data_IF_934566360220
#
_entry.id   IF_934566360220
#
_cell.length_a   1.000
_cell.length_b   1.000
_cell.length_c   1.000
_cell.angle_alpha   90.00
_cell.angle_beta   90.00
_cell.angle_gamma   90.00
#
_symmetry.space_group_name_H-M   'P 1'
#
loop_
_entity.id
_entity.type
_entity.pdbx_description
1 polymer ?
#
# COMPACT_ATOMS: atom_id res chain seq x y z
N UNK A 1 9.23 6.92 5.19
CA UNK A 1 9.46 5.82 4.96
C UNK A 1 10.28 5.16 5.77
N UNK A 2 11.99 5.57 5.89
CA UNK A 2 12.96 4.51 6.24
C UNK A 2 11.85 4.28 7.92
N UNK A 3 12.23 5.62 8.84
CA UNK A 3 11.24 5.40 10.21
C UNK A 3 10.30 4.43 10.37
N UNK A 4 9.13 4.59 9.15
CA UNK A 4 7.98 3.54 9.21
C UNK A 4 8.13 2.12 9.26
N UNK A 5 9.51 1.30 8.24
CA UNK A 5 10.08 0.41 7.76
C UNK A 5 10.86 -0.23 9.28
N UNK A 6 11.69 0.57 9.99
CA UNK A 6 11.91 0.21 10.88
C UNK A 6 11.48 0.24 12.47
N UNK A 7 10.11 0.82 12.36
CA UNK A 7 9.42 0.61 13.49
C UNK A 7 8.25 -0.30 13.01
N UNK A 8 7.93 -0.94 11.88
CA UNK A 8 7.68 -2.20 11.39
C UNK A 8 8.03 -3.36 12.08
N UNK A 9 9.40 -3.41 11.14
CA UNK A 9 10.20 -4.46 11.34
C UNK A 9 10.42 -4.68 13.24
N UNK A 10 10.81 -3.82 14.12
CA UNK A 10 11.25 -3.92 15.36
C UNK A 10 9.86 -4.13 15.74
N UNK A 11 8.90 -4.11 15.73
CA UNK A 11 7.47 -4.71 16.37
C UNK A 11 7.14 -5.91 15.91
N UNK A 12 7.84 -6.57 14.88
CA UNK A 12 7.27 -7.63 14.34
C UNK A 12 7.96 -8.86 15.35
N UNK A 13 9.43 -7.73 15.44
CA UNK A 13 10.47 -9.06 15.82
C UNK A 13 10.22 -9.16 17.21
N UNK A 14 9.79 -7.68 17.50
CA UNK A 14 10.06 -8.10 19.69
C UNK A 14 8.95 -8.99 19.63
N UNK A 15 7.65 -9.02 19.01
CA UNK A 15 6.34 -10.09 19.39
C UNK A 15 6.80 -11.81 18.74
N UNK A 16 7.86 -11.76 17.71
CA UNK A 16 8.12 -13.01 16.93
C UNK A 16 6.67 -13.43 16.30
N UNK A 17 6.38 -12.06 15.79
CA UNK A 17 5.07 -12.65 15.11
C UNK A 17 5.11 -13.13 13.40
N UNK A 18 6.56 -13.23 12.87
CA UNK A 18 7.12 -14.13 11.84
C UNK A 18 8.64 -13.93 11.77
N UNK A 19 9.43 -14.61 11.42
CA UNK A 19 10.91 -15.23 10.88
C UNK A 19 11.23 -14.19 10.12
N UNK A 20 11.90 -13.02 10.16
CA UNK A 20 12.46 -12.51 8.95
C UNK A 20 13.75 -12.60 8.34
N UNK A 21 14.26 -13.30 7.28
CA UNK A 21 15.78 -13.41 7.21
C UNK A 21 16.24 -12.53 7.06
N UNK A 22 17.75 -12.14 7.73
CA UNK A 22 18.85 -11.19 7.62
C UNK A 22 18.84 -10.74 6.57
N UNK A 23 19.30 -11.32 5.26
CA UNK A 23 19.33 -11.10 3.74
C UNK A 23 17.94 -10.12 3.25
N UNK A 24 16.47 -10.57 3.87
CA UNK A 24 15.58 -9.95 3.42
C UNK A 24 15.63 -8.85 3.34
N UNK A 25 15.59 -8.19 5.11
CA UNK A 25 16.16 -6.74 5.41
C UNK A 25 17.06 -6.06 4.96
N UNK A 26 17.77 -6.47 3.59
CA UNK A 26 18.52 -5.68 2.91
C UNK A 26 18.66 -5.80 1.06
N UNK A 27 17.31 -6.48 1.09
CA UNK A 27 17.57 -6.58 -0.37
C UNK A 27 16.13 -5.78 -0.99
N UNK A 28 15.93 -4.76 -0.48
CA UNK A 28 14.91 -3.99 -1.12
C UNK A 28 15.79 -2.83 -1.51
N UNK A 29 15.09 -2.01 -1.98
CA UNK A 29 15.71 -0.28 -2.32
C UNK A 29 14.38 0.62 -2.52
N UNK A 30 15.19 1.87 -2.67
CA UNK A 30 13.89 2.81 -3.22
C UNK A 30 13.78 3.51 -4.58
N UNK A 31 13.88 3.80 -5.24
CA UNK A 31 13.62 4.35 -6.65
C UNK A 31 12.64 5.98 -6.81
N UNK A 32 12.83 6.66 -7.55
CA UNK A 32 12.22 7.59 -7.65
C UNK A 32 11.24 7.42 -9.33
N UNK A 33 9.82 7.67 -9.00
CA UNK A 33 9.04 7.35 -10.15
C UNK A 33 9.44 8.43 -11.54
N UNK A 34 9.67 8.01 -12.58
CA UNK A 34 9.67 8.94 -13.40
C UNK A 34 7.85 9.93 -13.47
N UNK A 35 8.64 10.84 -14.11
CA UNK A 35 7.40 12.78 -14.15
C UNK A 35 6.36 11.42 -15.03
N UNK A 36 6.45 10.77 -15.70
CA UNK A 36 5.56 10.57 -16.84
C UNK A 36 4.31 9.68 -15.99
N UNK A 37 5.09 8.96 -15.20
CA UNK A 37 4.11 7.46 -14.73
C UNK A 37 3.49 8.08 -13.91
N UNK A 38 4.18 9.04 -12.94
CA UNK A 38 3.44 10.27 -11.78
C UNK A 38 1.78 10.38 -11.78
N UNK A 39 1.90 11.18 -13.31
CA UNK A 39 0.46 11.67 -13.67
C UNK A 39 -0.32 10.75 -13.84
N UNK A 40 0.20 9.46 -13.95
CA UNK A 40 -0.94 8.07 -13.88
C UNK A 40 -1.40 7.68 -12.53
N UNK A 41 -0.01 7.66 -11.85
CA UNK A 41 -0.01 6.91 -10.48
C UNK A 41 0.78 7.61 -9.44
N UNK A 42 -0.04 8.18 -8.77
CA UNK A 42 0.15 9.78 -8.13
C UNK A 42 0.93 9.26 -6.17
N UNK A 43 0.66 7.75 -6.05
CA UNK A 43 1.36 6.94 -4.94
C UNK A 43 2.67 6.52 -5.39
N UNK A 44 2.99 5.96 -4.51
CA UNK A 44 4.79 4.97 -4.58
C UNK A 44 3.48 3.56 -4.46
N UNK A 45 4.65 2.52 -5.13
CA UNK A 45 4.51 1.21 -5.69
C UNK A 45 5.35 0.74 -5.28
N UNK A 46 4.93 -1.18 -4.60
CA UNK A 46 5.77 -1.69 -4.10
C UNK A 46 6.28 -2.70 -4.95
N UNK A 47 7.16 -4.08 -4.82
CA UNK A 47 7.50 -4.99 -5.27
C UNK A 47 8.78 -5.02 -4.52
N UNK A 48 10.28 -5.28 -5.65
CA UNK A 48 11.18 -5.62 -5.16
C UNK A 48 11.83 -4.37 -4.48
N UNK A 49 11.27 -2.91 -4.85
CA UNK A 49 12.15 -1.63 -4.74
C UNK A 49 10.65 -0.99 -4.38
N UNK A 50 10.21 0.01 -3.79
CA UNK A 50 9.80 1.41 -3.46
C UNK A 50 9.88 1.88 -4.19
N UNK A 51 9.36 2.41 -5.46
CA UNK A 51 9.18 3.35 -6.22
C UNK A 51 8.49 4.61 -5.71
N UNK A 52 9.07 5.74 -5.59
CA UNK A 52 8.28 6.89 -5.14
C UNK A 52 8.12 7.86 -5.71
N UNK A 53 6.51 8.47 -5.46
CA UNK A 53 6.17 9.09 -6.50
C UNK A 53 6.35 10.73 -5.30
N UNK A 54 7.03 11.28 -6.29
CA UNK A 54 7.56 13.15 -5.16
C UNK A 54 7.16 14.16 -6.53
N UNK A 55 7.15 14.79 -6.51
CA UNK A 55 6.18 16.01 -7.01
C UNK A 55 7.42 17.26 -7.97
N UNK A 56 7.41 16.71 -9.39
CA UNK A 56 8.38 17.47 -9.75
C UNK A 56 8.16 18.88 -10.00
N UNK A 57 9.11 19.62 -10.66
CA UNK A 57 9.14 20.91 -10.84
C UNK A 57 8.07 21.30 -12.38
N UNK A 58 7.64 20.74 -12.80
CA UNK A 58 6.90 20.33 -13.99
C UNK A 58 5.73 20.27 -13.87
N UNK A 59 4.78 19.72 -12.39
CA UNK A 59 3.93 20.06 -12.04
C UNK A 59 2.88 21.39 -11.96
N UNK A 60 1.58 21.81 -11.83
CA UNK A 60 0.90 22.73 -11.46
C UNK A 60 1.12 22.08 -9.91
N UNK A 61 0.95 23.62 -9.60
CA UNK A 61 1.23 23.76 -7.75
C UNK A 61 0.30 22.80 -7.11
N UNK A 62 -0.99 22.69 -7.72
CA UNK A 62 -2.19 22.39 -6.91
C UNK A 62 -1.70 20.68 -6.79
N UNK A 63 -1.13 20.53 -8.13
CA UNK A 63 -0.78 18.85 -8.27
C UNK A 63 0.24 18.32 -7.18
N UNK A 64 0.75 19.06 -7.20
CA UNK A 64 2.18 19.69 -6.44
C UNK A 64 1.75 19.21 -4.62
N UNK A 65 0.63 20.16 -4.52
CA UNK A 65 0.15 19.83 -3.16
C UNK A 65 -0.83 18.65 -2.42
N UNK A 66 -1.44 18.09 -3.73
CA UNK A 66 -2.12 16.94 -4.06
C UNK A 66 -1.38 15.41 -3.55
N UNK A 67 -0.41 15.55 -4.72
CA UNK A 67 0.62 14.62 -4.32
C UNK A 67 0.92 14.25 -2.88
N UNK A 68 1.79 15.49 -2.55
CA UNK A 68 2.27 15.91 -1.19
C UNK A 68 1.07 15.24 0.22
N UNK A 69 -0.17 15.45 -0.22
CA UNK A 69 -1.19 15.60 0.82
C UNK A 69 -1.20 13.88 0.75
N UNK A 70 -1.74 13.19 -0.27
CA UNK A 70 -1.91 11.79 -1.13
C UNK A 70 -0.69 10.77 -0.32
N UNK A 71 0.24 11.39 -0.53
CA UNK A 71 1.42 10.40 0.04
C UNK A 71 2.23 11.12 1.72
N UNK A 72 1.41 11.35 2.55
CA UNK A 72 1.81 11.50 4.23
C UNK A 72 2.10 10.79 5.04
N UNK A 73 2.84 11.15 6.17
CA UNK A 73 2.98 9.76 6.36
C UNK A 73 1.98 8.69 7.17
N UNK A 74 0.51 9.13 7.58
CA UNK A 74 -0.40 8.38 8.18
C UNK A 74 -0.96 7.48 6.93
N UNK A 75 -1.37 8.18 5.55
CA UNK A 75 -1.25 7.06 4.51
C UNK A 75 -0.10 6.23 4.02
N UNK A 76 1.16 6.85 4.22
CA UNK A 76 2.19 5.54 3.82
C UNK A 76 2.46 4.64 5.38
N UNK A 77 1.98 4.66 6.21
CA UNK A 77 1.91 3.83 7.44
C UNK A 77 1.42 2.64 7.15
N UNK A 78 0.22 2.45 6.32
CA UNK A 78 0.02 0.83 6.01
C UNK A 78 0.71 0.15 4.82
N UNK A 79 1.22 1.17 3.85
CA UNK A 79 1.65 0.73 2.52
C UNK A 79 3.11 0.51 2.93
N UNK A 80 3.52 0.72 4.08
CA UNK A 80 4.80 0.43 4.01
C UNK A 80 5.29 -1.47 4.58
N UNK A 81 4.17 -1.59 5.46
CA UNK A 81 4.25 -2.62 5.63
C UNK A 81 3.28 -3.82 4.78
N UNK A 82 2.73 -3.28 3.68
CA UNK A 82 2.01 -3.88 2.58
C UNK A 82 2.96 -4.54 1.73
N UNK A 83 4.18 -3.04 1.72
CA UNK A 83 5.02 -3.40 0.36
C UNK A 83 6.39 -3.76 0.57
N UNK A 84 6.67 -3.64 2.07
CA UNK A 84 8.01 -4.24 2.02
C UNK A 84 8.12 -5.21 3.60
N UNK A 85 8.40 -5.37 4.40
CA UNK A 85 8.27 -6.24 5.43
C UNK A 85 7.57 -5.98 6.68
N UNK A 86 6.23 -6.94 6.65
CA UNK A 86 5.94 -8.42 6.18
C UNK A 86 5.59 -8.68 4.74
N UNK A 87 4.88 -7.68 4.02
CA UNK A 87 4.01 -7.76 3.05
C UNK A 87 5.12 -8.26 1.57
N UNK A 88 4.62 -7.56 0.52
CA UNK A 88 5.44 -8.32 -1.01
C UNK A 88 7.10 -8.58 -0.47
N UNK A 89 7.55 -7.33 -0.17
CA UNK A 89 9.26 -7.69 -0.13
C UNK A 89 9.51 -8.77 0.51
N UNK A 90 8.98 -9.43 1.61
CA UNK A 90 8.83 -10.84 2.22
C UNK A 90 8.50 -12.07 1.60
N UNK A 91 7.43 -11.93 1.36
CA UNK A 91 6.72 -12.93 0.36
C UNK A 91 7.46 -13.32 -1.02
N UNK A 92 7.88 -12.50 -1.75
CA UNK A 92 8.93 -12.63 -2.90
C UNK A 92 10.09 -13.19 -2.84
N UNK A 93 10.79 -12.57 -1.90
CA UNK A 93 11.91 -13.22 -0.86
C UNK A 93 12.32 -14.73 -0.91
N UNK A 94 10.98 -15.19 -0.26
CA UNK A 94 11.01 -16.65 0.13
C UNK A 94 10.59 -17.40 -0.79
N UNK A 95 9.38 -16.66 -1.38
CA UNK A 95 8.84 -17.38 -2.78
C UNK A 95 10.19 -18.06 -3.62
N UNK A 96 10.92 -16.59 -4.10
CA UNK A 96 12.28 -17.11 -4.96
C UNK A 96 12.79 -18.11 -4.30
N UNK A 97 13.34 -18.78 -2.90
CA UNK A 97 14.96 -19.08 -2.48
C UNK A 97 14.14 -19.97 -1.79
N UNK A 98 12.67 -20.51 -1.12
CA UNK A 98 12.44 -21.23 -1.24
C UNK A 98 11.21 -22.62 -1.85
N UNK A 99 11.51 -23.61 -2.38
CA UNK A 99 10.58 -24.09 -3.38
C UNK A 99 10.21 -23.90 -4.44
N UNK A 100 11.38 -23.63 -5.13
CA UNK A 100 11.85 -22.74 -6.37
C UNK A 100 10.78 -22.94 -7.45
N UNK A 101 10.43 -24.39 -7.42
CA UNK A 101 9.48 -24.91 -8.38
C UNK A 101 8.07 -23.85 -8.39
N UNK A 102 7.46 -23.02 -7.64
CA UNK A 102 6.36 -22.55 -7.38
C UNK A 102 6.46 -21.17 -7.82
N UNK A 103 7.39 -20.73 -8.14
CA UNK A 103 7.36 -19.52 -8.98
C UNK A 103 6.47 -19.38 -10.10
N UNK A 104 6.63 -19.85 -11.23
CA UNK A 104 5.81 -19.91 -12.24
C UNK A 104 3.92 -20.03 -11.54
N UNK A 105 3.26 -20.63 -10.39
CA UNK A 105 2.81 -20.35 -10.32
C UNK A 105 2.35 -19.07 -8.85
N UNK A 106 1.86 -18.15 -9.70
CA UNK A 106 1.25 -16.94 -8.77
C UNK A 106 -0.48 -16.85 -8.82
N UNK A 107 -0.81 -16.06 -7.92
CA UNK A 107 -2.50 -15.61 -8.16
C UNK A 107 -2.42 -14.36 -7.48
N UNK A 108 -3.22 -13.41 -8.08
CA UNK A 108 -3.42 -12.32 -7.28
C UNK A 108 -4.25 -12.12 -6.09
N UNK A 109 -4.81 -13.21 -5.61
CA UNK A 109 -5.66 -14.08 -4.52
C UNK A 109 -4.17 -14.05 -3.38
N UNK A 110 -3.21 -15.08 -3.65
CA UNK A 110 -2.00 -15.23 -3.05
C UNK A 110 -1.01 -13.67 -2.74
N UNK A 111 -0.79 -13.17 -4.13
CA UNK A 111 -0.23 -11.98 -3.59
C UNK A 111 -0.62 -11.13 -3.05
N UNK A 112 -1.86 -10.76 -3.43
CA UNK A 112 -2.46 -9.18 -2.58
C UNK A 112 -2.89 -9.68 -1.42
N UNK A 113 -3.51 -11.05 -1.65
CA UNK A 113 -4.16 -11.87 0.29
C UNK A 113 -3.12 -11.69 1.46
N UNK A 114 -1.82 -12.21 1.33
CA UNK A 114 -0.62 -12.04 2.04
C UNK A 114 -0.37 -10.58 2.72
N UNK A 115 -0.48 -9.57 1.28
CA UNK A 115 -0.08 -8.62 1.95
C UNK A 115 -0.76 -7.62 3.04
N UNK A 116 -2.18 -8.19 2.54
CA UNK A 116 -3.73 -7.55 3.06
C UNK A 116 -3.69 -8.38 4.60
N UNK A 117 -3.33 -9.90 4.38
CA UNK A 117 -3.50 -10.52 5.82
C UNK A 117 -2.42 -9.84 7.30
N UNK A 118 -1.61 -9.51 6.84
CA UNK A 118 -0.56 -8.52 7.91
C UNK A 118 -0.81 -7.29 7.80
N UNK A 119 -1.48 -6.50 7.23
CA UNK A 119 -2.16 -5.41 7.85
C UNK A 119 -3.46 -5.55 8.68
N UNK A 120 -4.19 -7.35 8.53
CA UNK A 120 -5.13 -7.36 9.50
C UNK A 120 -4.51 -7.59 11.08
N UNK A 121 -3.32 -8.51 10.51
CA UNK A 121 -2.23 -9.17 11.93
C UNK A 121 -2.09 -7.82 12.84
N UNK A 122 -1.47 -6.66 12.24
CA UNK A 122 -0.57 -5.68 13.09
C UNK A 122 -1.96 -4.71 13.51
N UNK A 123 -2.96 -4.32 12.58
CA UNK A 123 -4.17 -3.40 13.21
C UNK A 123 -4.72 -4.89 14.57
N UNK A 124 -5.16 -6.07 14.45
CA UNK A 124 -5.25 -6.37 15.78
C UNK A 124 -4.42 -6.89 16.88
N UNK A 125 -2.73 -6.48 16.44
CA UNK A 125 -2.19 -6.48 17.24
C UNK A 125 -2.17 -5.07 18.09
N UNK A 126 -2.87 -4.25 17.48
CA UNK A 126 -2.57 -2.72 18.20
C UNK A 126 -1.23 -1.66 17.43
N UNK A 127 -0.95 -2.20 16.49
CA UNK A 127 0.32 -1.66 15.71
C UNK A 127 -0.34 -0.38 15.10
N UNK A 128 -1.19 0.63 14.68
CA UNK A 128 -1.55 1.70 14.62
C UNK A 128 -1.65 2.32 15.97
N UNK A 129 -0.74 3.10 16.39
CA UNK A 129 -0.50 3.77 17.97
C UNK A 129 -1.90 5.24 18.23
N UNK A 130 -1.47 6.05 17.30
CA UNK A 130 -2.49 7.43 16.66
C UNK A 130 -3.57 6.73 16.29
N UNK A 131 -4.86 7.64 16.68
CA UNK A 131 -5.90 7.83 15.35
C UNK A 131 -5.91 8.34 13.90
N UNK A 132 -4.50 8.90 14.24
CA UNK A 132 -4.35 9.53 12.30
C UNK A 132 -3.55 7.61 11.79
N UNK A 133 -3.01 7.30 12.35
CA UNK A 133 -2.31 6.07 11.70
C UNK A 133 -3.81 4.73 11.90
N UNK A 134 -4.36 4.79 12.65
CA UNK A 134 -5.63 3.68 12.71
C UNK A 134 -6.39 4.51 11.21
N UNK A 135 -6.71 6.01 10.88
CA UNK A 135 -7.46 6.50 9.65
C UNK A 135 -6.62 6.41 8.35
N UNK A 136 -5.50 6.16 8.53
CA UNK A 136 -4.80 5.87 7.57
C UNK A 136 -5.13 4.34 6.74
N UNK A 137 -4.91 3.57 8.07
CA UNK A 137 -5.27 1.60 7.69
C UNK A 137 -6.46 1.88 7.54
N UNK A 138 -7.57 2.16 7.95
CA UNK A 138 -9.04 2.27 7.74
C UNK A 138 -9.37 3.14 6.19
N UNK A 139 -8.74 3.94 5.94
CA UNK A 139 -9.01 4.63 4.05
C UNK A 139 -8.42 3.25 3.19
N UNK A 140 -7.76 2.66 3.28
CA UNK A 140 -6.97 1.86 2.34
C UNK A 140 -7.97 0.71 2.20
N UNK A 141 -8.51 -0.02 3.32
CA UNK A 141 -9.69 -0.81 3.68
C UNK A 141 -10.50 -0.42 2.74
N UNK A 142 -11.31 1.08 3.35
CA UNK A 142 -12.34 1.42 2.49
C UNK A 142 -12.16 1.34 1.46
N UNK A 143 -11.34 1.74 0.74
CA UNK A 143 -10.56 2.16 -0.67
C UNK A 143 -11.34 0.40 -1.74
N UNK A 144 -10.08 -0.72 -1.13
CA UNK A 144 -10.39 -1.42 -1.80
C UNK A 144 -12.06 -2.10 -1.52
N UNK A 145 -12.47 -2.35 -0.66
CA UNK A 145 -14.03 -2.72 -0.68
C UNK A 145 -14.69 -1.43 -1.35
N UNK A 146 -14.75 -0.61 -1.77
CA UNK A 146 -15.25 0.16 -2.95
C UNK A 146 -14.85 -0.40 -4.65
N UNK A 147 -13.47 -0.50 -4.05
CA UNK A 147 -13.17 -1.32 -5.78
C UNK A 147 -13.21 -2.65 -5.88
N UNK A 148 -13.39 -3.39 -4.79
CA UNK A 148 -14.48 -4.58 -5.61
C UNK A 148 -15.72 -4.58 -6.35
N UNK A 149 -16.09 -3.41 -5.45
CA UNK A 149 -17.64 -3.04 -5.83
C UNK A 149 -17.60 -2.35 -7.26
N UNK A 150 -16.57 -1.22 -7.35
CA UNK A 150 -16.98 -0.56 -8.97
C UNK A 150 -16.53 -1.65 -9.88
N UNK A 151 -15.46 -2.46 -9.61
CA UNK A 151 -14.93 -2.80 -10.19
C UNK A 151 -15.49 -4.29 -10.80
N UNK A 152 -16.23 -5.29 -9.96
CA UNK A 152 -16.88 -6.04 -10.62
C UNK A 152 -18.74 -5.47 -11.60
N UNK A 153 -19.21 -4.51 -10.29
CA UNK A 153 -20.15 -3.61 -11.70
C UNK A 153 -19.78 -3.36 -12.71
N UNK A 154 -18.48 -2.88 -12.85
CA UNK A 154 -18.45 -2.13 -14.25
C UNK A 154 -17.91 -3.47 -15.39
N UNK A 155 -17.31 -4.41 -15.07
CA UNK A 155 -17.25 -5.74 -15.99
C UNK A 155 -18.31 -6.23 -16.44
N UNK A 156 -19.15 -6.27 -15.29
CA UNK A 156 -20.60 -6.39 -15.52
C UNK A 156 -21.76 -5.84 -16.39
N UNK A 157 -21.33 -4.63 -16.47
CA UNK A 157 -22.15 -3.44 -17.41
C UNK A 157 -23.10 -2.92 -16.53
N UNK A 158 -22.92 -3.27 -15.36
CA UNK A 158 -23.98 -2.26 -14.49
C UNK A 158 -23.57 -0.97 -13.60
N UNK A 159 -22.55 -0.46 -14.09
CA UNK A 159 -21.63 0.79 -13.94
C UNK A 159 -21.23 1.37 -14.92
N UNK A 160 -21.17 2.60 -15.17
CA UNK A 160 -20.47 3.74 -15.96
C UNK A 160 -19.03 3.87 -14.68
N UNK A 161 -18.39 4.22 -16.22
CA UNK A 161 -16.96 4.66 -15.39
C UNK A 161 -17.34 6.07 -14.86
N UNK A 162 -18.03 7.12 -14.87
CA UNK A 162 -18.34 8.04 -13.89
C UNK A 162 -19.07 7.49 -12.86
N UNK A 163 -20.03 7.04 -12.74
CA UNK A 163 -20.54 6.39 -11.68
C UNK A 163 -19.09 5.10 -10.72
N UNK A 164 -18.50 4.74 -11.49
CA UNK A 164 -17.28 4.42 -10.62
C UNK A 164 -16.56 5.24 -9.83
N UNK A 165 -16.36 6.69 -10.28
CA UNK A 165 -15.51 7.87 -10.08
C UNK A 165 -16.30 8.50 -8.67
N UNK A 166 -17.96 8.59 -9.70
CA UNK A 166 -18.33 9.41 -8.32
C UNK A 166 -18.45 8.37 -6.68
N UNK A 167 -18.72 6.79 -6.60
CA UNK A 167 -18.82 6.31 -6.00
C UNK A 167 -17.24 6.60 -4.76
N UNK A 168 -15.90 6.18 -5.54
CA UNK A 168 -14.88 7.09 -4.69
C UNK A 168 -15.16 8.16 -4.26
N UNK A 169 -15.21 8.83 -4.97
CA UNK A 169 -15.19 10.32 -4.31
C UNK A 169 -16.75 11.08 -3.31
N UNK A 170 -17.40 9.92 -3.95
CA UNK A 170 -18.62 10.55 -2.75
C UNK A 170 -18.20 9.46 -1.40
N UNK A 171 -17.73 8.07 -1.29
CA UNK A 171 -18.13 7.23 -0.39
C UNK A 171 -16.42 7.30 0.24
N UNK A 172 -15.67 6.81 -0.25
CA UNK A 172 -14.57 6.80 0.04
C UNK A 172 -13.48 8.33 0.04
N UNK A 173 -14.15 9.21 -0.42
CA UNK A 173 -13.16 10.65 -0.31
C UNK A 173 -13.91 11.61 0.75
N UNK A 174 -14.91 11.50 1.08
CA UNK A 174 -15.72 11.87 2.05
C UNK A 174 -15.03 12.07 3.25
N UNK A 175 -14.74 10.66 3.65
CA UNK A 175 -13.81 10.38 4.85
C UNK A 175 -12.37 11.21 5.36
N UNK A 176 -12.18 11.41 3.59
CA UNK A 176 -10.68 12.53 3.74
C UNK A 176 -10.74 13.69 3.98
N UNK A 177 -12.40 14.25 3.27
CA UNK A 177 -13.10 15.26 3.92
C UNK A 177 -13.25 15.61 5.56
N UNK A 178 -13.70 14.85 5.80
CA UNK A 178 -14.40 15.12 7.66
C UNK A 178 -13.05 15.59 8.73
N UNK A 179 -11.81 15.02 8.11
CA UNK A 179 -10.52 14.72 8.60
C UNK A 179 -9.79 16.17 8.26
N UNK A 180 -9.89 17.33 7.21
CA UNK A 180 -9.55 17.87 6.94
C UNK A 180 -9.54 19.33 7.92
#
# INVERSE_FOLDING_TARGET
IMDLYSNSLDFIEERDLITIPELAKETWGMKMMSPERQKISPFFLGGRDIIISYPTMEMDHNDKLMSMRGNNPNFSFPTVQHELLPGHNLQYFMTSRHKSYRRPFSTPFWTEGWALYWEIILWNKDFPQTPEQKLGMLFWRIHRCARIIFSLKFHMGEMTPQECIDLLVDEVGRILRTFQ
#
